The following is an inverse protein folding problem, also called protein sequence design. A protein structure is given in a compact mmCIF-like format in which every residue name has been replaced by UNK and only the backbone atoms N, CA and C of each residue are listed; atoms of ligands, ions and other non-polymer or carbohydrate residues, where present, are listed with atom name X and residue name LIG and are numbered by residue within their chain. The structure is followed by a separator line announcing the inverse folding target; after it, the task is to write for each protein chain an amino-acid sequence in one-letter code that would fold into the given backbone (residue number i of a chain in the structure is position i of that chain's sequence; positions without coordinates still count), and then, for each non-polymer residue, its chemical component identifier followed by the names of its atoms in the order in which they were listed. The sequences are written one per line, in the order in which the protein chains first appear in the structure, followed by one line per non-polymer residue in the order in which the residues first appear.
data_IF_493784586666
#
_entry.id   IF_493784586666
#
_cell.length_a   1.000
_cell.length_b   1.000
_cell.length_c   1.000
_cell.angle_alpha   90.00
_cell.angle_beta   90.00
_cell.angle_gamma   90.00
#
_symmetry.space_group_name_H-M   'P 1'
#
loop_
_entity.id
_entity.type
_entity.pdbx_description
1 polymer ?
#
# COMPACT_ATOMS: atom_id res chain seq x y z
N UNK A 1 -15.85 -16.70 -33.52
CA UNK A 1 -15.62 -15.99 -32.42
C UNK A 1 -15.99 -16.18 -31.13
N UNK A 2 -15.08 -16.81 -30.03
CA UNK A 2 -15.78 -17.85 -29.04
C UNK A 2 -15.93 -16.41 -28.35
N UNK A 3 -16.93 -16.01 -27.90
CA UNK A 3 -17.38 -14.57 -26.49
C UNK A 3 -17.15 -15.36 -25.26
N UNK A 4 -15.80 -14.98 -24.67
CA UNK A 4 -14.99 -15.88 -23.66
C UNK A 4 -14.89 -14.61 -22.85
N UNK A 5 -16.10 -14.52 -21.98
CA UNK A 5 -16.19 -13.87 -20.53
C UNK A 5 -15.30 -14.19 -20.05
N UNK A 6 -14.49 -12.85 -19.41
CA UNK A 6 -13.45 -13.08 -18.11
C UNK A 6 -13.79 -14.42 -17.00
N UNK A 7 -13.28 -15.07 -16.58
CA UNK A 7 -14.23 -15.40 -15.22
C UNK A 7 -13.49 -14.53 -14.30
N UNK A 8 -13.90 -14.37 -13.14
CA UNK A 8 -13.84 -12.82 -12.18
C UNK A 8 -12.63 -14.28 -11.68
N UNK A 9 -11.72 -13.90 -10.64
CA UNK A 9 -10.71 -14.26 -10.14
C UNK A 9 -11.32 -15.15 -8.48
N UNK A 10 -12.66 -14.46 -8.32
CA UNK A 10 -13.33 -14.24 -7.11
C UNK A 10 -14.59 -15.60 -7.15
N UNK A 11 -14.83 -15.83 -8.28
CA UNK A 11 -15.41 -17.17 -9.16
C UNK A 11 -14.48 -18.40 -9.45
N UNK A 12 -13.55 -18.03 -9.86
CA UNK A 12 -12.25 -19.52 -10.01
C UNK A 12 -11.93 -19.87 -9.11
N UNK A 13 -11.29 -18.70 -7.88
CA UNK A 13 -11.31 -19.66 -6.84
C UNK A 13 -11.75 -19.03 -5.84
N UNK A 14 -12.67 -19.63 -4.89
CA UNK A 14 -13.51 -18.91 -3.89
C UNK A 14 -12.93 -18.48 -2.57
N UNK A 15 -11.50 -19.70 -2.43
CA UNK A 15 -10.57 -19.80 -1.40
C UNK A 15 -9.70 -18.86 -1.27
N UNK A 16 -9.38 -18.17 -2.43
CA UNK A 16 -8.53 -17.07 -2.57
C UNK A 16 -9.41 -15.72 -1.82
N UNK A 17 -10.48 -15.39 -2.13
CA UNK A 17 -11.74 -14.61 -1.48
C UNK A 17 -11.69 -14.81 0.27
N UNK A 18 -11.54 -15.68 0.48
CA UNK A 18 -11.63 -15.96 2.18
C UNK A 18 -10.12 -15.68 2.28
N UNK A 19 -9.25 -15.91 1.95
CA UNK A 19 -7.65 -15.37 2.36
C UNK A 19 -7.61 -14.38 2.71
N UNK A 20 -7.86 -13.44 1.47
CA UNK A 20 -8.01 -11.94 1.39
C UNK A 20 -8.93 -11.56 1.99
N UNK A 21 -9.82 -11.92 2.80
CA UNK A 21 -10.85 -11.60 3.75
C UNK A 21 -10.18 -11.47 5.10
N UNK A 22 -9.50 -12.94 5.46
CA UNK A 22 -8.90 -12.91 6.72
C UNK A 22 -7.75 -12.43 6.99
N UNK A 23 -6.93 -12.35 5.99
CA UNK A 23 -5.75 -11.20 5.86
C UNK A 23 -6.12 -9.83 5.97
N UNK A 24 -6.59 -9.37 5.18
CA UNK A 24 -7.52 -8.02 5.42
C UNK A 24 -7.95 -7.66 6.89
N UNK A 25 -9.09 -8.89 7.41
CA UNK A 25 -9.45 -8.45 9.11
C UNK A 25 -8.32 -8.53 10.13
N UNK A 26 -6.92 -9.16 9.70
CA UNK A 26 -6.20 -9.59 10.87
C UNK A 26 -5.07 -8.21 10.36
N UNK A 27 -4.92 -7.84 9.20
CA UNK A 27 -3.44 -6.97 9.11
C UNK A 27 -3.79 -5.50 8.86
N UNK A 28 -5.42 -5.23 8.14
CA UNK A 28 -5.64 -3.91 8.53
C UNK A 28 -7.27 -3.90 8.29
N UNK A 29 -7.79 -3.87 9.58
CA UNK A 29 -8.86 -4.44 9.98
C UNK A 29 -10.14 -2.83 9.64
N UNK A 30 -8.91 -1.47 9.22
CA UNK A 30 -10.25 -0.59 9.07
C UNK A 30 -10.33 -0.65 7.43
N UNK A 31 -9.58 -1.03 6.45
CA UNK A 31 -10.19 -1.75 5.41
C UNK A 31 -11.52 -2.24 5.14
N UNK A 32 -12.54 -1.48 4.21
CA UNK A 32 -14.07 -2.11 3.84
C UNK A 32 -14.20 -2.72 2.53
N UNK A 33 -14.45 -3.74 2.65
CA UNK A 33 -14.90 -4.01 0.83
C UNK A 33 -15.97 -2.71 0.38
N UNK A 34 -15.91 -3.20 -1.05
CA UNK A 34 -16.97 -1.83 -1.59
C UNK A 34 -16.44 -2.32 -2.86
N UNK A 35 -18.06 -2.97 -3.25
CA UNK A 35 -17.78 -2.85 -5.00
C UNK A 35 -18.52 -1.93 -5.78
N UNK A 36 -18.17 -0.54 -5.55
CA UNK A 36 -18.84 0.53 -6.19
C UNK A 36 -17.39 1.60 -6.65
N UNK A 37 -16.14 0.67 -6.31
CA UNK A 37 -15.15 1.25 -6.57
C UNK A 37 -14.70 1.12 -8.10
N UNK A 38 -13.89 2.70 -8.29
CA UNK A 38 -13.40 2.28 -9.98
C UNK A 38 -11.88 2.74 -10.04
N UNK A 39 -11.45 1.96 -10.76
CA UNK A 39 -10.38 1.76 -11.37
C UNK A 39 -9.79 2.56 -12.69
N UNK A 40 -9.32 3.78 -12.72
CA UNK A 40 -9.01 4.21 -14.34
C UNK A 40 -10.94 4.41 -15.22
N UNK A 41 -11.77 4.88 -14.50
CA UNK A 41 -13.40 4.61 -14.93
C UNK A 41 -13.88 3.14 -15.18
N UNK A 42 -12.79 1.99 -15.07
CA UNK A 42 -13.66 0.48 -14.71
C UNK A 42 -14.31 0.39 -13.88
N UNK A 43 -15.29 -0.21 -13.36
CA UNK A 43 -15.76 -0.82 -12.31
C UNK A 43 -14.80 -1.90 -11.60
N UNK A 44 -14.61 -1.66 -10.96
CA UNK A 44 -13.65 -2.63 -10.00
C UNK A 44 -13.79 -2.99 -8.31
N UNK A 45 -14.24 -3.76 -8.04
CA UNK A 45 -14.51 -4.12 -6.17
C UNK A 45 -12.97 -4.25 -5.86
N UNK A 46 -12.75 -3.86 -4.56
CA UNK A 46 -12.10 -3.94 -3.42
C UNK A 46 -12.15 -3.06 -2.45
N UNK A 47 -10.82 -3.06 -2.20
CA UNK A 47 -10.94 -2.91 -0.67
C UNK A 47 -10.69 -0.59 -0.75
N UNK A 48 -11.69 -0.21 1.03
CA UNK A 48 -11.34 1.16 0.66
C UNK A 48 -11.18 1.10 2.13
N UNK A 49 -9.93 2.29 2.92
CA UNK A 49 -9.85 2.39 4.44
C UNK A 49 -8.76 2.81 4.79
N UNK A 50 -8.27 2.94 5.66
CA UNK A 50 -6.75 3.52 6.35
C UNK A 50 -5.83 2.36 7.05
N UNK A 51 -4.71 2.45 6.06
CA UNK A 51 -3.40 1.41 6.04
C UNK A 51 -3.44 1.61 8.10
N UNK A 52 -3.09 0.33 8.97
CA UNK A 52 -2.70 0.55 9.54
C UNK A 52 -1.39 1.98 10.22
N UNK A 53 -0.96 2.52 11.42
CA UNK A 53 -0.13 3.18 11.82
C UNK A 53 1.49 3.00 11.12
N UNK A 54 1.62 1.27 11.50
CA UNK A 54 2.84 1.31 11.72
C UNK A 54 2.38 -0.08 11.33
N UNK A 55 3.18 -1.23 10.82
CA UNK A 55 2.82 -2.38 10.60
C UNK A 55 4.17 -3.34 10.21
N UNK A 56 5.22 -2.81 11.14
CA UNK A 56 6.53 -3.78 10.64
C UNK A 56 6.38 -4.83 12.14
N UNK A 57 7.13 -5.91 12.11
CA UNK A 57 7.42 -6.93 12.96
C UNK A 57 8.23 -6.07 14.49
N UNK A 58 8.91 -5.53 13.69
CA UNK A 58 9.66 -4.90 14.95
C UNK A 58 9.07 -3.50 15.78
N UNK A 59 9.62 -3.11 16.86
CA UNK A 59 8.71 -2.27 17.59
C UNK A 59 9.04 -0.73 16.93
N UNK A 60 7.90 0.07 16.70
CA UNK A 60 7.77 1.09 16.02
C UNK A 60 8.88 2.05 16.70
N UNK A 61 9.42 2.95 16.26
CA UNK A 61 10.34 3.89 16.56
C UNK A 61 9.62 5.08 16.95
N UNK A 62 10.34 5.31 18.13
CA UNK A 62 10.06 6.46 18.29
C UNK A 62 9.88 8.23 17.45
N UNK A 63 9.16 8.83 17.68
CA UNK A 63 8.53 10.53 16.32
C UNK A 63 8.03 9.57 15.56
N UNK A 64 6.99 8.29 15.41
CA UNK A 64 6.74 8.16 13.91
C UNK A 64 5.23 8.85 14.35
N UNK A 65 4.93 8.79 15.61
CA UNK A 65 3.20 9.14 16.05
C UNK A 65 3.30 10.82 15.78
N UNK A 66 4.70 11.41 16.05
CA UNK A 66 4.83 13.10 15.99
C UNK A 66 5.07 13.45 14.73
N UNK A 67 5.57 12.53 13.94
CA UNK A 67 5.91 12.56 12.16
C UNK A 67 4.16 12.57 11.44
N UNK A 68 3.96 11.79 12.01
CA UNK A 68 2.21 11.72 11.50
C UNK A 68 1.35 12.71 12.27
N UNK A 69 1.70 13.54 13.28
CA UNK A 69 0.47 14.29 13.74
C UNK A 69 -1.07 13.93 13.45
N UNK A 70 -1.17 12.69 13.35
CA UNK A 70 -2.57 12.58 13.68
C UNK A 70 -2.88 12.49 12.32
N UNK A 71 -2.17 12.43 10.66
CA UNK A 71 -2.75 12.07 9.71
C UNK A 71 -2.81 10.46 9.31
N UNK A 72 -3.33 10.40 8.44
CA UNK A 72 -3.45 8.83 8.14
C UNK A 72 -3.66 8.03 6.89
N UNK A 73 -2.92 7.22 6.09
CA UNK A 73 -2.90 6.92 5.09
C UNK A 73 -4.15 6.26 4.87
N UNK A 74 -5.16 6.64 3.72
CA UNK A 74 -6.13 6.39 3.55
C UNK A 74 -5.96 5.75 1.87
N UNK A 75 -6.11 4.75 1.62
CA UNK A 75 -6.04 3.96 0.48
C UNK A 75 -6.92 2.85 -0.43
N UNK A 76 -7.26 2.74 -1.62
CA UNK A 76 -7.94 2.25 -2.26
C UNK A 76 -7.23 1.12 -2.94
N UNK A 77 -7.88 -0.62 -2.70
CA UNK A 77 -6.95 -1.52 -2.97
C UNK A 77 -8.03 -2.27 -4.34
N UNK A 78 -7.32 -2.43 -5.41
CA UNK A 78 -8.12 -2.85 -6.57
C UNK A 78 -7.17 -4.35 -7.20
N UNK A 79 -8.05 -5.59 -7.32
CA UNK A 79 -7.85 -6.83 -7.53
C UNK A 79 -7.53 -7.06 -9.51
N UNK A 80 -6.52 -6.94 -9.83
CA UNK A 80 -6.74 -7.16 -11.53
C UNK A 80 -7.20 -8.53 -11.86
N UNK A 81 -7.80 -8.68 -13.02
CA UNK A 81 -8.13 -10.48 -13.89
C UNK A 81 -7.46 -10.93 -13.44
N UNK A 82 -6.25 -10.81 -13.47
CA UNK A 82 -4.98 -12.05 -13.46
C UNK A 82 -4.69 -12.20 -11.76
N UNK A 83 -5.18 -11.48 -10.93
CA UNK A 83 -4.74 -11.91 -9.20
C UNK A 83 -5.06 -13.52 -9.22
N UNK A 84 -4.08 -13.72 -8.63
CA UNK A 84 -3.05 -13.39 -7.90
C UNK A 84 -1.60 -13.50 -8.55
N UNK A 85 -1.82 -14.07 -9.45
CA UNK A 85 -0.40 -13.91 -10.92
C UNK A 85 0.15 -12.74 -11.06
N UNK A 86 -0.89 -12.06 -10.94
CA UNK A 86 -0.43 -9.98 -11.09
C UNK A 86 -0.82 -9.50 -9.67
N UNK A 87 -0.08 -9.07 -9.04
CA UNK A 87 -0.26 -8.27 -7.55
C UNK A 87 -1.90 -7.46 -7.61
N UNK A 88 -2.26 -7.40 -6.25
CA UNK A 88 -3.42 -5.88 -6.26
C UNK A 88 -2.69 -4.80 -6.52
N UNK A 89 -3.38 -3.52 -6.95
CA UNK A 89 -3.14 -2.37 -6.82
C UNK A 89 -3.31 -1.45 -5.81
N UNK A 90 -2.53 -0.92 -5.22
CA UNK A 90 -2.73 -0.01 -3.98
C UNK A 90 -2.52 1.37 -4.53
N UNK A 91 -3.70 2.19 -4.97
CA UNK A 91 -3.94 3.92 -4.95
C UNK A 91 -3.94 4.44 -3.38
N UNK A 92 -2.99 5.53 -3.23
CA UNK A 92 -3.62 6.41 -1.80
C UNK A 92 -4.55 7.67 -2.43
N UNK A 93 -5.29 7.73 -1.71
CA UNK A 93 -6.38 8.73 -1.55
C UNK A 93 -6.16 9.90 -0.95
N UNK A 94 -5.46 9.59 0.41
CA UNK A 94 -4.92 10.35 1.12
C UNK A 94 -3.69 10.04 2.32
N UNK A 95 -2.65 10.58 1.64
CA UNK A 95 -2.26 11.76 0.38
C UNK A 95 -2.60 11.84 -0.96
N UNK A 96 -3.82 12.79 -1.58
CA UNK A 96 -3.19 12.38 -3.33
C UNK A 96 -2.27 13.50 -3.70
N UNK A 97 -1.43 12.44 -4.15
CA UNK A 97 0.10 12.37 -4.57
C UNK A 97 -0.17 13.30 -5.81
N UNK A 98 0.63 14.23 -5.93
CA UNK A 98 0.63 15.46 -7.05
C UNK A 98 1.50 15.11 -8.43
N UNK A 99 0.83 15.02 -9.19
CA UNK A 99 1.23 14.57 -10.55
C UNK A 99 2.48 14.55 -10.80
N UNK A 100 3.43 15.58 -10.44
CA UNK A 100 4.55 16.20 -10.23
C UNK A 100 5.92 15.30 -9.80
N UNK A 101 5.09 14.38 -8.60
CA UNK A 101 5.79 13.61 -7.69
C UNK A 101 5.87 11.95 -8.70
N UNK A 102 4.46 11.48 -9.26
CA UNK A 102 4.64 10.51 -10.19
C UNK A 102 5.86 9.69 -11.07
N UNK A 103 6.22 9.04 -11.44
CA UNK A 103 7.00 8.52 -12.14
C UNK A 103 8.43 9.15 -11.55
N UNK A 104 8.65 9.47 -10.85
CA UNK A 104 10.23 9.87 -10.07
C UNK A 104 10.11 8.43 -8.64
N UNK A 105 11.31 8.05 -9.02
CA UNK A 105 12.02 6.94 -7.89
C UNK A 105 11.73 6.96 -6.96
N UNK A 106 12.23 8.16 -6.61
CA UNK A 106 12.18 8.92 -4.82
C UNK A 106 11.13 8.83 -4.32
N UNK A 107 9.44 9.16 -5.00
CA UNK A 107 8.49 8.58 -4.38
C UNK A 107 7.78 7.51 -4.47
N UNK A 108 8.32 6.36 -5.04
CA UNK A 108 7.61 5.37 -5.40
C UNK A 108 5.94 5.16 -5.79
N UNK A 109 5.59 6.46 -6.75
CA UNK A 109 4.44 6.21 -6.59
C UNK A 109 4.37 5.97 -8.59
N UNK A 110 3.79 5.19 -9.38
CA UNK A 110 3.72 5.60 -10.76
C UNK A 110 3.05 6.08 -11.12
N UNK A 111 3.30 6.55 -12.88
CA UNK A 111 2.28 7.48 -13.38
C UNK A 111 1.06 7.67 -13.25
N UNK A 112 0.24 6.41 -13.06
CA UNK A 112 -1.05 6.10 -12.98
C UNK A 112 -1.63 6.18 -11.63
N UNK A 113 -1.13 6.96 -10.48
CA UNK A 113 -1.49 6.93 -9.12
C UNK A 113 -0.97 5.71 -7.99
N UNK A 114 -0.80 4.92 -8.54
CA UNK A 114 -0.42 3.31 -7.63
C UNK A 114 0.80 3.62 -7.17
N UNK A 115 0.83 3.16 -6.07
CA UNK A 115 1.97 2.58 -5.19
C UNK A 115 3.17 1.48 -5.98
N UNK A 116 4.26 1.88 -5.95
CA UNK A 116 5.27 0.93 -6.63
C UNK A 116 6.02 0.21 -5.20
N UNK A 117 5.41 -0.62 -4.38
CA UNK A 117 5.58 -1.31 -3.37
C UNK A 117 6.68 -2.52 -3.79
N UNK A 118 6.71 -2.79 -4.52
CA UNK A 118 7.73 -3.82 -4.99
C UNK A 118 9.07 -3.58 -5.58
N UNK A 119 9.86 -3.80 -5.61
CA UNK A 119 11.42 -3.43 -6.45
C UNK A 119 11.58 -4.63 -7.87
N UNK A 120 11.39 -5.48 -7.17
CA UNK A 120 11.29 -6.73 -8.46
C UNK A 120 10.28 -7.58 -8.75
N UNK A 121 9.75 -8.12 -9.94
CA UNK A 121 8.23 -9.26 -10.08
C UNK A 121 8.67 -10.26 -9.23
N UNK A 122 9.85 -10.96 -8.86
CA UNK A 122 9.81 -11.70 -7.79
C UNK A 122 9.84 -11.32 -6.56
N UNK A 123 9.24 -10.56 -5.73
CA UNK A 123 8.97 -9.47 -4.67
C UNK A 123 7.42 -10.01 -4.43
N UNK A 124 6.67 -10.47 -5.28
CA UNK A 124 5.29 -10.62 -5.30
C UNK A 124 5.68 -12.64 -5.24
N UNK A 125 4.89 -13.22 -4.53
CA UNK A 125 4.52 -14.45 -3.91
C UNK A 125 2.95 -15.02 -4.38
N UNK A 126 2.47 -15.80 -4.78
CA UNK A 126 1.62 -16.29 -4.60
C UNK A 126 0.80 -16.72 -3.38
N UNK A 127 0.94 -16.52 -2.78
CA UNK A 127 0.64 -16.59 -1.03
C UNK A 127 0.41 -15.05 -0.42
N UNK A 128 1.39 -14.64 -0.63
CA UNK A 128 1.45 -12.61 -0.78
C UNK A 128 -0.26 -12.58 -1.00
N UNK A 129 -0.69 -11.21 0.22
CA UNK A 129 -2.09 -11.15 0.22
C UNK A 129 -2.05 -9.54 -0.28
N UNK A 130 -3.24 -9.06 -0.29
CA UNK A 130 -3.38 -7.44 -0.77
C UNK A 130 -3.25 -6.94 0.44
N UNK A 131 -3.04 -7.39 1.67
CA UNK A 131 -2.68 -7.05 3.00
C UNK A 131 -1.48 -6.51 3.13
N UNK A 132 -0.68 -7.38 2.53
CA UNK A 132 0.73 -7.34 2.89
C UNK A 132 1.35 -5.89 2.06
N UNK A 133 0.67 -5.63 0.92
CA UNK A 133 0.68 -4.62 0.23
C UNK A 133 0.31 -3.16 1.07
N UNK A 134 -0.93 -3.49 1.79
CA UNK A 134 -1.79 -2.73 2.95
C UNK A 134 -0.65 -2.40 3.92
N UNK A 135 -0.09 -3.04 4.23
CA UNK A 135 1.40 -3.26 5.51
C UNK A 135 2.48 -2.31 4.89
N UNK A 136 2.61 -2.57 3.51
CA UNK A 136 4.17 -2.18 2.94
C UNK A 136 3.92 -0.67 2.90
N UNK A 137 2.72 -0.25 2.28
CA UNK A 137 1.93 1.10 2.35
C UNK A 137 1.93 1.98 3.84
N UNK A 138 1.69 1.61 4.56
CA UNK A 138 2.05 1.69 5.78
C UNK A 138 3.52 2.65 5.77
N UNK A 139 4.44 1.59 5.61
CA UNK A 139 5.88 2.12 5.74
C UNK A 139 6.23 3.23 4.68
N UNK A 140 5.88 3.31 3.49
CA UNK A 140 5.83 3.96 2.32
C UNK A 140 5.21 5.38 2.79
N UNK A 141 4.18 5.09 3.67
CA UNK A 141 3.60 6.79 4.63
C UNK A 141 4.73 7.35 5.06
N UNK A 142 5.10 6.95 5.96
CA UNK A 142 6.31 7.37 6.97
C UNK A 142 7.26 8.11 6.08
N UNK A 143 7.83 7.22 5.05
CA UNK A 143 9.02 7.98 4.59
C UNK A 143 8.01 8.85 2.85
N UNK A 144 7.13 8.87 2.97
CA UNK A 144 6.69 10.12 2.04
C UNK A 144 6.75 11.05 2.70
N UNK A 145 6.26 11.31 4.10
CA UNK A 145 6.23 12.15 5.16
C UNK A 145 7.21 12.74 5.30
N UNK A 146 8.19 12.19 5.47
CA UNK A 146 9.94 12.61 5.69
C UNK A 146 10.37 13.49 4.48
N UNK A 147 9.99 12.55 3.34
CA UNK A 147 10.83 13.16 1.63
C UNK A 147 9.91 14.58 1.71
N UNK A 148 8.59 14.58 1.83
CA UNK A 148 7.84 15.93 1.85
C UNK A 148 8.62 16.79 2.95
N UNK A 149 8.65 16.20 4.11
CA UNK A 149 9.55 17.15 5.23
C UNK A 149 11.19 17.93 5.17
N UNK A 150 11.36 17.40 3.57
CA UNK A 150 12.83 17.28 3.28
C UNK A 150 13.73 16.69 4.14
N UNK A 151 13.62 15.80 4.50
CA UNK A 151 14.57 15.02 5.74
C UNK A 151 15.29 13.62 5.32
N UNK A 152 14.53 13.31 4.09
CA UNK A 152 15.46 12.50 3.26
C UNK A 152 14.86 12.89 1.75
N UNK A 153 15.80 12.35 0.60
CA UNK A 153 16.12 13.25 -0.67
C UNK A 153 15.26 12.02 -1.00
N UNK A 154 15.41 10.46 -0.64
CA UNK A 154 15.16 9.47 -1.20
C UNK A 154 14.45 8.41 -0.33
N UNK A 155 13.66 7.63 -1.02
CA UNK A 155 13.03 6.40 0.07
C UNK A 155 13.94 5.83 0.46
N UNK A 156 13.94 4.81 1.31
CA UNK A 156 15.01 3.38 1.61
C UNK A 156 14.55 2.12 0.58
N UNK A 157 15.34 1.27 0.47
CA UNK A 157 15.27 0.14 -0.53
C UNK A 157 14.34 -0.85 -0.06
N UNK A 158 14.65 -0.75 1.45
CA UNK A 158 13.76 -2.12 2.24
C UNK A 158 12.49 -1.96 2.83
N UNK A 159 12.26 -0.57 2.45
CA UNK A 159 11.14 0.02 3.33
C UNK A 159 11.09 0.67 4.83
N UNK A 160 11.23 1.81 5.72
CA UNK A 160 11.00 1.72 7.26
C UNK A 160 10.59 0.38 8.50
N UNK A 161 9.65 -0.17 7.48
CA UNK A 161 9.16 -1.13 8.78
C UNK A 161 9.95 -2.38 8.96
N UNK A 162 11.46 -2.36 8.47
CA UNK A 162 12.64 -3.51 7.85
C UNK A 162 13.89 -2.11 8.33
N UNK A 163 14.03 -1.31 7.49
CA UNK A 163 15.59 -0.64 7.47
C UNK A 163 15.53 0.65 8.74
N UNK A 164 16.49 0.16 9.65
CA UNK A 164 16.09 1.35 10.90
C UNK A 164 17.07 2.15 10.11
N UNK A 165 17.81 2.35 8.90
CA UNK A 165 18.37 3.73 8.73
C UNK A 165 17.99 4.70 9.10
N UNK A 166 16.11 5.26 9.16
CA UNK A 166 16.03 6.21 9.35
C UNK A 166 15.32 6.72 10.98
N UNK A 167 15.91 5.73 11.72
CA UNK A 167 14.93 5.68 12.88
C UNK A 167 15.94 6.89 14.15
N UNK A 168 16.84 7.13 13.35
CA UNK A 168 17.57 8.47 14.22
C UNK A 168 16.80 9.62 14.01
N UNK A 169 16.41 9.64 12.27
CA UNK A 169 15.54 10.97 11.91
C UNK A 169 14.04 10.85 12.48
N UNK A 170 13.97 9.58 12.85
CA UNK A 170 12.27 9.45 13.13
C UNK A 170 12.20 9.94 14.90
N UNK A 171 13.21 9.74 15.21
CA UNK A 171 13.79 10.18 17.13
C UNK A 171 13.64 11.57 16.90
N UNK A 172 14.31 12.54 16.17
CA UNK A 172 14.07 14.01 15.89
C UNK A 172 12.63 14.60 16.35
N UNK A 173 11.50 13.99 15.74
CA UNK A 173 10.21 14.27 15.66
C UNK A 173 10.18 13.97 17.46
N UNK A 174 10.42 12.85 18.23
CA UNK A 174 9.74 12.48 19.74
C UNK A 174 10.33 13.88 20.60
N UNK A 175 11.01 14.45 20.25
CA UNK A 175 11.96 15.66 21.07
C UNK A 175 11.67 16.76 20.53
N UNK A 176 10.63 17.26 19.32
CA UNK A 176 10.29 18.60 18.94
C UNK A 176 8.95 18.86 19.37
#
# INVERSE_FOLDING_TARGET
MSDRTPISWTDAEPGLVDREQQAMAEHAPEMVWRDDLRWRNRPMAGWKGHAPVWAGDREKPPGVDELLNGRRLEVRVFYPEAFPAVPAILEPVEPDVPLERRTLNQWHVNGNGSLCLMQAADDWDLTDTAADLVRKASGWFIEYLLADAGKIERMTQHGVLVDTSLDAKLAEYATS
#
